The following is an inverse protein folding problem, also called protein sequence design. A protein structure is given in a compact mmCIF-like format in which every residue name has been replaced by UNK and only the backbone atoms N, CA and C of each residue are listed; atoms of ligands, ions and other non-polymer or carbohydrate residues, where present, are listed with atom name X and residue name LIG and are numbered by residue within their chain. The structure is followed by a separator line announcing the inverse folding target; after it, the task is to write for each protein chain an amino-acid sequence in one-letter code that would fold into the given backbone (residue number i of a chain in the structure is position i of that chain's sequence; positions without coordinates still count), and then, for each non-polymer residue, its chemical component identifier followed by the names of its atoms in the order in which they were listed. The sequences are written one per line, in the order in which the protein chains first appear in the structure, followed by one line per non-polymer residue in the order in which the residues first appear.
data_IF_502984295825
#
_entry.id   IF_502984295825
#
_cell.length_a   1.000
_cell.length_b   1.000
_cell.length_c   1.000
_cell.angle_alpha   90.00
_cell.angle_beta   90.00
_cell.angle_gamma   90.00
#
_symmetry.space_group_name_H-M   'P 1'
#
loop_
_entity.id
_entity.type
_entity.pdbx_description
1 polymer ?
#
# COMPACT_ATOMS: atom_id res chain seq x y z
N UNK A 1 25.49 -3.95 -48.66
CA UNK A 1 24.23 -3.62 -47.58
C UNK A 1 24.25 -4.80 -46.92
N UNK A 2 24.92 -4.48 -45.63
CA UNK A 2 25.42 -6.52 -44.78
C UNK A 2 24.03 -6.40 -43.72
N UNK A 3 24.16 -7.71 -43.98
CA UNK A 3 23.10 -8.53 -42.64
C UNK A 3 23.60 -8.58 -41.30
N UNK A 4 23.19 -8.27 -40.59
CA UNK A 4 23.43 -8.32 -39.11
C UNK A 4 22.09 -9.64 -38.67
N UNK A 5 22.55 -10.66 -38.72
CA UNK A 5 21.92 -12.05 -37.75
C UNK A 5 22.43 -11.51 -36.40
N UNK A 6 21.10 -11.28 -35.76
CA UNK A 6 21.19 -11.31 -34.17
C UNK A 6 20.93 -12.73 -34.21
N UNK A 7 21.84 -13.36 -33.18
CA UNK A 7 21.63 -15.16 -32.66
C UNK A 7 20.60 -14.45 -31.82
N UNK A 8 20.12 -15.81 -31.49
CA UNK A 8 19.03 -15.58 -30.64
C UNK A 8 19.80 -16.57 -29.42
N UNK A 9 20.17 -16.26 -28.37
CA UNK A 9 20.56 -17.36 -27.18
C UNK A 9 19.67 -17.93 -26.68
N UNK A 10 19.17 -19.21 -27.22
CA UNK A 10 18.36 -20.13 -26.32
C UNK A 10 19.31 -20.44 -25.35
N UNK A 11 18.59 -19.74 -24.07
CA UNK A 11 18.93 -20.55 -22.72
C UNK A 11 17.62 -21.44 -22.51
N UNK A 12 17.93 -22.49 -22.39
CA UNK A 12 16.92 -24.08 -21.95
C UNK A 12 18.02 -24.42 -20.96
N UNK A 13 17.86 -24.74 -19.35
CA UNK A 13 17.86 -25.60 -18.78
C UNK A 13 16.86 -25.38 -17.71
N UNK A 14 16.43 -26.21 -17.06
CA UNK A 14 15.35 -26.65 -15.92
C UNK A 14 16.39 -26.86 -14.68
N UNK A 15 15.95 -26.37 -13.63
CA UNK A 15 15.49 -26.65 -12.05
C UNK A 15 14.77 -26.49 -11.24
N UNK A 16 13.79 -27.54 -10.94
CA UNK A 16 12.62 -27.50 -9.94
C UNK A 16 13.81 -27.08 -8.28
N UNK A 17 13.09 -25.79 -7.69
CA UNK A 17 13.18 -25.61 -6.32
C UNK A 17 12.46 -24.44 -5.90
N UNK A 18 11.31 -24.97 -5.00
CA UNK A 18 10.02 -24.14 -4.73
C UNK A 18 10.75 -23.18 -4.00
N UNK A 19 10.17 -21.96 -3.97
CA UNK A 19 10.61 -20.79 -3.58
C UNK A 19 9.62 -20.05 -2.84
N UNK A 20 9.64 -19.69 -1.79
CA UNK A 20 8.46 -18.69 -1.38
C UNK A 20 9.48 -17.26 -1.58
N UNK A 21 8.55 -16.43 -2.11
CA UNK A 21 8.96 -14.98 -2.15
C UNK A 21 8.40 -14.01 -0.99
N UNK A 22 8.68 -14.19 0.32
CA UNK A 22 8.42 -13.12 1.48
C UNK A 22 8.16 -11.95 0.60
N UNK A 23 7.33 -11.15 0.58
CA UNK A 23 7.01 -9.85 0.86
C UNK A 23 7.46 -8.75 -0.38
N UNK A 24 6.73 -7.92 -0.66
CA UNK A 24 7.36 -6.74 -1.83
C UNK A 24 8.31 -5.75 -0.84
N UNK A 25 9.73 -6.43 -1.35
CA UNK A 25 11.12 -5.42 -1.08
C UNK A 25 10.83 -3.92 -1.14
N UNK A 26 11.19 -3.27 0.09
CA UNK A 26 10.46 -1.25 0.48
C UNK A 26 9.54 -1.93 2.17
N UNK A 27 10.07 -3.03 2.24
CA UNK A 27 8.65 -2.78 4.08
C UNK A 27 9.91 -4.32 4.84
N UNK A 28 11.09 -2.95 4.54
CA UNK A 28 11.86 -3.26 5.61
C UNK A 28 12.53 -2.03 6.74
N UNK A 29 11.76 -1.48 7.71
CA UNK A 29 11.76 -0.91 9.03
C UNK A 29 12.11 0.35 8.70
N UNK A 30 11.08 1.14 8.25
CA UNK A 30 10.87 2.41 8.39
C UNK A 30 9.32 2.29 10.15
N UNK A 31 10.57 1.64 11.20
CA UNK A 31 10.15 2.18 12.77
C UNK A 31 9.28 3.41 12.76
N UNK A 32 8.48 3.96 11.69
CA UNK A 32 7.15 4.02 12.44
C UNK A 32 6.92 2.39 12.53
N UNK A 33 6.48 2.00 13.63
CA UNK A 33 5.57 1.95 14.65
C UNK A 33 4.75 4.00 13.91
N UNK A 34 4.08 3.36 12.58
CA UNK A 34 2.92 4.36 12.39
C UNK A 34 1.93 3.70 13.18
N UNK A 35 2.16 4.14 14.32
CA UNK A 35 0.91 4.97 14.96
C UNK A 35 -0.29 3.49 14.84
N UNK A 36 -0.54 2.66 15.44
CA UNK A 36 -1.53 1.89 14.92
C UNK A 36 -2.96 2.85 15.90
N UNK A 37 -3.14 3.56 14.62
CA UNK A 37 -4.31 4.13 13.89
C UNK A 37 -5.21 2.93 13.82
N UNK A 38 -5.76 2.74 14.78
CA UNK A 38 -7.21 1.55 14.66
C UNK A 38 -7.77 3.24 13.86
N UNK A 39 -8.11 2.20 12.37
CA UNK A 39 -9.29 3.44 11.97
C UNK A 39 -10.41 3.68 12.48
N UNK A 40 -10.82 2.93 13.50
CA UNK A 40 -11.84 3.53 14.44
C UNK A 40 -11.61 4.64 14.73
N UNK A 41 -10.21 4.44 16.04
CA UNK A 41 -9.87 5.72 16.34
C UNK A 41 -9.93 6.97 15.71
N UNK A 42 -8.96 7.07 14.65
CA UNK A 42 -8.69 8.50 13.23
C UNK A 42 -10.23 8.99 12.80
N UNK A 43 -11.13 7.93 12.80
CA UNK A 43 -13.13 8.22 12.46
C UNK A 43 -13.35 9.08 14.20
N UNK A 44 -12.92 8.80 15.32
CA UNK A 44 -13.53 9.34 16.45
C UNK A 44 -12.99 10.65 16.81
N UNK A 45 -11.53 10.70 16.66
CA UNK A 45 -10.55 11.64 16.40
C UNK A 45 -11.16 12.92 15.46
N UNK A 46 -11.37 12.65 14.05
CA UNK A 46 -11.82 13.41 13.46
C UNK A 46 -13.42 14.62 14.36
N UNK A 47 -13.56 13.78 14.86
CA UNK A 47 -15.11 14.50 15.89
C UNK A 47 -14.75 15.60 16.74
N UNK A 48 -13.42 15.17 17.18
CA UNK A 48 -13.09 16.19 18.33
C UNK A 48 -13.36 17.69 17.94
N UNK A 49 -13.79 18.55 19.02
CA UNK A 49 -14.01 19.94 18.50
C UNK A 49 -15.40 19.93 18.12
N UNK A 50 -15.99 19.32 17.57
CA UNK A 50 -17.43 19.09 17.00
C UNK A 50 -17.97 19.25 18.28
N UNK A 51 -19.35 20.33 18.62
CA UNK A 51 -20.21 20.57 19.80
C UNK A 51 -21.54 19.57 19.85
N UNK A 52 -20.80 18.12 19.99
CA UNK A 52 -21.66 17.40 20.20
C UNK A 52 -22.57 17.02 21.02
N UNK A 53 -23.87 16.80 20.93
CA UNK A 53 -25.06 16.51 21.63
C UNK A 53 -25.00 14.96 22.27
N UNK A 54 -25.52 14.92 23.78
CA UNK A 54 -25.20 13.69 24.66
C UNK A 54 -25.95 12.55 23.67
N UNK A 55 -27.54 12.63 23.03
CA UNK A 55 -27.44 11.75 22.36
C UNK A 55 -26.78 11.59 21.06
N UNK A 56 -26.24 11.98 20.31
CA UNK A 56 -25.22 11.68 19.25
C UNK A 56 -23.81 11.23 19.55
N UNK A 57 -23.66 11.48 20.85
CA UNK A 57 -22.08 10.92 21.55
C UNK A 57 -22.74 9.38 22.06
N UNK A 58 -23.83 8.93 22.41
CA UNK A 58 -24.00 7.70 22.54
C UNK A 58 -24.25 6.82 21.37
N UNK A 59 -24.75 7.22 20.39
CA UNK A 59 -25.44 6.90 18.75
C UNK A 59 -24.31 6.56 18.52
N UNK A 60 -23.16 7.54 18.63
CA UNK A 60 -21.67 7.39 17.70
C UNK A 60 -20.97 5.95 18.63
N UNK A 61 -21.18 5.88 20.00
CA UNK A 61 -20.49 5.12 20.92
C UNK A 61 -21.38 3.54 20.27
N UNK A 62 -22.31 3.53 20.45
CA UNK A 62 -23.36 2.43 19.92
C UNK A 62 -22.72 2.09 18.18
N UNK A 63 -22.45 2.93 17.19
CA UNK A 63 -22.23 2.39 16.09
C UNK A 63 -20.53 2.32 16.15
N UNK A 64 -20.10 2.50 17.09
CA UNK A 64 -18.48 2.02 17.08
C UNK A 64 -18.51 0.79 17.73
N UNK A 65 -18.98 0.50 18.49
CA UNK A 65 -19.28 -0.69 19.49
C UNK A 65 -19.70 -1.73 18.56
N UNK A 66 -20.72 -1.37 18.12
CA UNK A 66 -21.49 -2.57 17.00
C UNK A 66 -20.31 -2.84 15.68
N UNK A 67 -19.79 -2.30 15.47
CA UNK A 67 -18.75 -1.82 14.49
C UNK A 67 -17.88 -3.13 14.79
N UNK A 68 -16.93 -3.01 16.09
CA UNK A 68 -15.79 -3.29 16.87
C UNK A 68 -16.43 -5.05 17.20
N UNK A 69 -17.70 -5.49 17.64
CA UNK A 69 -18.14 -6.76 18.10
C UNK A 69 -18.36 -7.26 16.31
N UNK A 70 -18.77 -6.71 15.55
CA UNK A 70 -19.02 -7.32 13.86
C UNK A 70 -17.94 -7.68 13.32
N UNK A 71 -16.63 -6.68 13.31
CA UNK A 71 -15.79 -6.93 12.03
C UNK A 71 -14.90 -7.74 12.41
N UNK A 72 -14.55 -8.21 13.87
CA UNK A 72 -13.51 -8.62 14.55
C UNK A 72 -12.63 -7.32 14.64
N UNK A 73 -11.22 -8.05 15.56
CA UNK A 73 -10.76 -7.24 15.66
C UNK A 73 -9.60 -6.62 13.93
N UNK A 74 -9.48 -5.27 13.73
CA UNK A 74 -9.19 -5.24 12.24
C UNK A 74 -7.75 -5.48 12.50
N UNK A 75 -7.36 -6.94 13.04
CA UNK A 75 -6.02 -7.38 13.06
C UNK A 75 -5.09 -6.98 12.02
N UNK A 76 -3.88 -6.41 12.05
CA UNK A 76 -3.09 -6.01 11.40
C UNK A 76 -3.34 -6.84 10.28
N UNK A 77 -3.19 -6.49 8.77
CA UNK A 77 -3.75 -6.94 7.35
C UNK A 77 -2.62 -8.40 7.29
N UNK A 78 -3.05 -9.17 7.66
CA UNK A 78 -2.27 -10.59 7.11
C UNK A 78 -1.72 -10.63 5.83
N UNK A 79 -0.65 -9.91 5.31
CA UNK A 79 -0.77 -9.74 4.43
C UNK A 79 -0.30 -11.13 3.63
N UNK A 80 -1.06 -11.94 3.29
CA UNK A 80 -1.46 -13.19 2.54
C UNK A 80 -1.00 -12.86 1.25
N UNK A 81 0.64 -14.29 1.75
CA UNK A 81 1.71 -14.18 0.95
C UNK A 81 0.87 -15.00 -0.46
N UNK A 82 1.23 -14.63 -1.71
CA UNK A 82 1.45 -15.71 -2.84
C UNK A 82 1.93 -17.00 -2.79
N UNK A 83 0.79 -18.30 -2.91
CA UNK A 83 1.25 -19.75 -2.77
C UNK A 83 2.38 -19.99 -4.06
N UNK A 84 2.69 -19.14 -4.87
CA UNK A 84 3.46 -19.54 -5.77
C UNK A 84 4.94 -18.50 -5.53
N UNK A 85 6.05 -19.15 -6.37
CA UNK A 85 7.37 -18.12 -6.90
C UNK A 85 7.17 -16.87 -7.59
N UNK A 86 7.41 -15.59 -6.67
CA UNK A 86 6.75 -14.43 -7.37
C UNK A 86 7.87 -14.13 -8.39
N UNK A 87 9.01 -14.66 -7.93
CA UNK A 87 10.20 -14.49 -9.43
C UNK A 87 9.94 -14.96 -11.27
N UNK A 88 9.60 -15.94 -10.30
CA UNK A 88 9.70 -16.59 -12.08
C UNK A 88 7.48 -16.60 -12.16
N UNK A 89 6.61 -15.85 -11.43
CA UNK A 89 5.30 -15.95 -11.56
C UNK A 89 5.11 -15.12 -13.38
N UNK A 90 3.79 -15.65 -13.67
CA UNK A 90 3.48 -15.47 -15.06
C UNK A 90 2.31 -14.26 -14.52
N UNK A 91 2.13 -13.22 -15.80
CA UNK A 91 1.46 -12.19 -15.58
C UNK A 91 0.05 -12.70 -15.25
N UNK A 92 -0.38 -13.78 -15.65
CA UNK A 92 -1.67 -14.66 -15.19
C UNK A 92 -1.97 -14.42 -13.76
N UNK A 93 -1.15 -15.26 -13.22
CA UNK A 93 -0.98 -15.57 -11.82
C UNK A 93 -0.48 -14.46 -11.22
N UNK A 94 -0.18 -13.36 -11.45
CA UNK A 94 0.31 -12.23 -10.66
C UNK A 94 -1.18 -11.25 -10.60
N UNK A 95 -1.81 -11.36 -12.07
CA UNK A 95 -2.96 -10.39 -12.17
C UNK A 95 -4.36 -11.29 -10.89
N UNK A 96 -4.26 -12.34 -11.07
CA UNK A 96 -5.58 -13.49 -10.28
C UNK A 96 -4.67 -13.03 -8.71
N UNK A 97 -3.98 -13.18 -7.80
CA UNK A 97 -2.94 -12.89 -6.76
C UNK A 97 -3.85 -11.49 -6.68
N UNK A 98 -3.49 -10.30 -6.96
CA UNK A 98 -3.77 -8.99 -6.88
C UNK A 98 -5.01 -8.80 -6.93
N UNK A 99 -6.03 -8.89 -7.81
CA UNK A 99 -7.29 -9.24 -7.88
C UNK A 99 -8.24 -10.18 -6.95
N UNK A 100 -7.51 -10.97 -6.34
CA UNK A 100 -8.11 -11.66 -4.83
C UNK A 100 -7.98 -11.24 -3.76
N UNK A 101 -6.84 -10.34 -3.51
CA UNK A 101 -6.18 -9.65 -2.04
C UNK A 101 -7.15 -8.06 -2.20
N UNK A 102 -7.45 -7.57 -3.32
CA UNK A 102 -8.11 -6.40 -3.45
C UNK A 102 -9.82 -7.05 -3.08
N UNK A 103 -10.27 -8.09 -3.60
CA UNK A 103 -11.75 -8.59 -3.23
C UNK A 103 -11.48 -8.97 -1.57
N UNK A 104 -11.03 -9.11 -1.31
CA UNK A 104 -10.39 -10.12 0.15
C UNK A 104 -10.66 -8.28 1.13
N UNK A 105 -10.14 -7.47 0.62
CA UNK A 105 -9.93 -5.93 1.47
C UNK A 105 -10.91 -5.62 0.81
N UNK A 106 -12.22 -5.52 0.48
CA UNK A 106 -13.14 -4.64 -0.09
C UNK A 106 -14.29 -4.84 0.74
N UNK A 107 -14.53 -6.36 1.45
CA UNK A 107 -15.41 -6.21 2.92
C UNK A 107 -14.96 -5.32 3.77
N UNK A 108 -13.71 -5.60 4.14
CA UNK A 108 -13.44 -4.59 5.52
C UNK A 108 -13.60 -3.07 5.32
N UNK A 109 -12.97 -2.71 4.03
CA UNK A 109 -12.80 -1.55 3.61
C UNK A 109 -14.47 -0.80 3.66
N UNK A 110 -15.24 -1.47 2.64
CA UNK A 110 -16.72 -1.45 2.93
C UNK A 110 -17.25 -1.43 4.43
N UNK A 111 -16.87 -2.14 5.20
CA UNK A 111 -17.79 -2.19 6.82
C UNK A 111 -17.27 -0.83 7.07
N UNK A 112 -15.59 -0.26 6.98
CA UNK A 112 -15.17 0.55 7.44
C UNK A 112 -15.71 2.12 6.74
N UNK A 113 -16.17 2.05 5.61
CA UNK A 113 -16.95 3.13 4.76
C UNK A 113 -18.25 3.13 5.39
N UNK A 114 -19.28 2.50 5.58
CA UNK A 114 -20.34 1.91 6.53
C UNK A 114 -19.94 3.35 7.94
N UNK A 115 -19.70 2.54 8.46
CA UNK A 115 -19.61 3.33 9.88
C UNK A 115 -18.79 4.56 9.55
N UNK A 116 -18.17 5.16 8.76
CA UNK A 116 -17.72 6.65 8.59
C UNK A 116 -19.29 7.25 8.10
N UNK A 117 -20.06 6.67 7.04
CA UNK A 117 -21.11 7.22 7.06
C UNK A 117 -22.50 6.94 7.89
N UNK A 118 -22.72 6.56 8.76
CA UNK A 118 -23.19 5.74 9.58
C UNK A 118 -23.32 7.23 10.91
N UNK A 119 -22.00 7.39 11.30
CA UNK A 119 -21.39 8.09 11.83
C UNK A 119 -21.45 9.72 11.18
N UNK A 120 -21.30 10.33 10.46
CA UNK A 120 -21.27 11.11 9.49
C UNK A 120 -22.98 11.71 9.43
N UNK A 121 -24.06 10.73 9.30
CA UNK A 121 -25.74 10.65 9.33
C UNK A 121 -25.89 11.50 10.86
N UNK A 122 -25.52 10.96 11.34
CA UNK A 122 -25.84 11.36 12.74
C UNK A 122 -25.62 12.54 13.85
N UNK A 123 -24.81 12.87 12.97
CA UNK A 123 -23.89 14.82 12.89
C UNK A 123 -25.07 15.76 12.14
N UNK A 124 -25.87 16.90 12.49
CA UNK A 124 -26.59 17.74 12.12
C UNK A 124 -25.99 18.69 10.98
N UNK A 125 -26.48 19.06 10.19
CA UNK A 125 -26.10 19.77 8.67
C UNK A 125 -24.87 21.04 9.41
N UNK A 126 -24.78 21.79 10.12
CA UNK A 126 -23.62 22.34 10.41
C UNK A 126 -22.08 21.98 10.83
N UNK A 127 -22.57 20.70 11.92
CA UNK A 127 -21.50 19.63 12.14
C UNK A 127 -20.79 19.07 11.01
N UNK A 128 -21.56 18.62 9.95
CA UNK A 128 -21.36 18.16 9.20
C UNK A 128 -20.76 19.21 7.88
N UNK A 129 -21.12 19.77 7.76
CA UNK A 129 -20.34 21.61 6.88
C UNK A 129 -18.84 22.04 7.55
N UNK A 130 -18.95 21.81 8.94
CA UNK A 130 -17.26 21.95 9.53
C UNK A 130 -16.48 20.89 9.51
N UNK A 131 -17.20 19.42 8.96
CA UNK A 131 -16.28 18.27 9.23
C UNK A 131 -15.44 18.66 7.18
N UNK A 132 -16.93 18.60 6.49
CA UNK A 132 -16.55 19.10 5.01
C UNK A 132 -14.89 20.30 4.92
N UNK A 133 -15.22 21.35 5.84
CA UNK A 133 -14.15 22.52 5.37
C UNK A 133 -12.84 21.71 6.44
N UNK A 134 -13.00 21.36 7.55
CA UNK A 134 -11.49 20.52 8.02
C UNK A 134 -11.57 19.86 6.63
N UNK A 135 -11.70 18.74 6.34
CA UNK A 135 -11.71 17.94 5.43
C UNK A 135 -10.46 18.77 4.46
N UNK A 136 -11.57 19.78 3.71
CA UNK A 136 -10.84 20.38 2.58
C UNK A 136 -9.65 21.30 2.86
N UNK A 137 -9.61 22.03 4.18
CA UNK A 137 -8.17 22.20 4.84
C UNK A 137 -7.13 21.13 5.03
N UNK A 138 -7.32 20.00 5.24
CA UNK A 138 -6.22 19.11 5.29
C UNK A 138 -5.67 18.62 4.36
N UNK A 139 -6.85 18.48 2.85
CA UNK A 139 -6.20 18.21 1.80
C UNK A 139 -5.49 19.41 1.09
N UNK A 140 -5.93 20.69 1.36
CA UNK A 140 -5.32 21.89 0.62
C UNK A 140 -4.01 21.99 1.14
N UNK A 141 -3.38 21.47 2.46
CA UNK A 141 -2.36 21.85 3.60
C UNK A 141 -1.56 20.56 3.20
N UNK A 142 -2.05 19.54 3.18
CA UNK A 142 -0.99 18.33 2.35
C UNK A 142 -0.85 18.46 1.08
N UNK A 143 -1.40 19.27 0.13
CA UNK A 143 -0.86 19.27 -1.32
C UNK A 143 -0.24 20.95 -1.21
N UNK A 144 -0.26 21.47 -0.72
CA UNK A 144 0.46 22.67 -0.81
C UNK A 144 2.20 22.13 0.17
N UNK A 145 2.19 21.04 1.37
CA UNK A 145 3.04 20.51 1.40
C UNK A 145 4.10 19.37 0.75
N UNK A 146 3.18 18.72 -0.66
CA UNK A 146 3.55 18.21 -1.04
C UNK A 146 4.15 19.21 -2.21
N UNK A 147 3.82 19.73 -2.76
CA UNK A 147 4.39 20.97 -3.93
C UNK A 147 5.44 21.86 -3.45
N UNK A 148 5.93 22.11 -2.40
CA UNK A 148 6.70 22.85 -1.51
C UNK A 148 7.90 22.24 -1.38
N UNK A 149 7.74 20.69 -1.23
CA UNK A 149 8.51 19.26 -1.21
C UNK A 149 9.37 19.04 -2.51
N UNK A 150 8.68 19.06 -3.63
CA UNK A 150 8.97 19.41 -4.52
C UNK A 150 9.56 20.34 -5.23
N UNK A 151 9.44 21.34 -5.06
CA UNK A 151 9.74 22.75 -5.89
C UNK A 151 11.09 23.29 -4.65
N UNK A 152 11.37 22.73 -4.28
CA UNK A 152 13.09 22.71 -3.59
C UNK A 152 13.47 21.65 -4.00
N UNK A 153 13.60 20.81 -4.51
CA UNK A 153 14.34 19.39 -4.94
C UNK A 153 14.80 19.06 -3.45
N UNK A 154 14.27 19.12 -2.13
CA UNK A 154 14.38 18.65 -0.99
C UNK A 154 14.27 17.62 -1.17
N UNK A 155 15.45 16.80 -1.23
CA UNK A 155 15.75 15.41 -0.86
C UNK A 155 14.84 14.94 0.51
N UNK A 156 14.07 13.58 0.61
CA UNK A 156 13.20 13.66 1.87
C UNK A 156 13.84 13.05 2.92
N UNK A 157 15.22 13.71 3.02
CA UNK A 157 15.83 13.40 4.52
C UNK A 157 16.63 15.02 4.85
N UNK A 158 16.21 16.35 3.73
CA UNK A 158 17.17 17.34 4.55
C UNK A 158 16.53 18.10 5.93
N UNK A 159 14.77 17.01 6.10
CA UNK A 159 14.26 17.75 7.20
C UNK A 159 14.73 16.85 8.58
N UNK A 160 15.46 15.95 8.43
CA UNK A 160 15.62 14.90 9.98
C UNK A 160 16.61 15.58 10.43
N UNK A 161 17.36 16.77 10.51
CA UNK A 161 18.39 17.21 11.18
C UNK A 161 18.70 17.05 12.71
N UNK A 162 17.62 16.08 13.46
CA UNK A 162 18.14 15.37 14.53
C UNK A 162 17.54 14.35 14.66
N UNK A 163 18.89 13.46 14.69
CA UNK A 163 18.49 12.20 15.27
C UNK A 163 18.15 10.99 14.36
N UNK A 164 18.84 10.56 13.36
CA UNK A 164 18.79 9.15 12.96
C UNK A 164 19.66 9.18 11.63
N UNK A 165 21.19 9.12 11.98
CA UNK A 165 21.80 9.20 10.56
C UNK A 165 22.26 7.41 10.18
N UNK A 166 21.62 6.52 10.99
CA UNK A 166 22.13 5.07 10.53
C UNK A 166 20.85 3.71 9.93
N UNK A 167 19.83 4.48 9.84
CA UNK A 167 18.58 3.09 9.62
C UNK A 167 17.83 3.27 7.99
N UNK A 168 18.99 4.10 6.93
CA UNK A 168 18.03 4.13 5.73
C UNK A 168 18.90 3.74 4.70
N UNK A 169 20.18 2.86 4.41
CA UNK A 169 21.44 2.65 3.62
C UNK A 169 20.65 1.52 3.04
N UNK A 170 19.93 0.47 3.60
CA UNK A 170 19.51 -1.05 3.40
C UNK A 170 18.78 -0.74 1.73
N UNK A 171 18.93 -1.00 0.70
CA UNK A 171 18.62 -1.25 -0.86
C UNK A 171 17.36 -1.90 -0.47
N UNK A 172 16.67 -2.24 -1.90
CA UNK A 172 15.43 -3.04 -2.26
C UNK A 172 16.04 -5.19 -2.04
N UNK A 173 17.49 -4.97 -1.23
CA UNK A 173 17.94 -6.35 -1.13
C UNK A 173 18.54 -6.54 0.46
N UNK A 174 17.87 -5.44 1.39
CA UNK A 174 18.46 -5.34 2.64
C UNK A 174 20.05 -5.07 2.69
N UNK A 175 21.01 -6.07 3.33
CA UNK A 175 22.12 -5.77 3.67
C UNK A 175 23.10 -6.88 2.41
N UNK A 176 22.53 -6.84 1.56
CA UNK A 176 23.40 -8.58 0.37
C UNK A 176 23.93 -7.14 -0.21
N UNK A 177 25.63 -7.38 -0.41
CA UNK A 177 26.63 -6.93 -0.66
C UNK A 177 26.06 -6.97 -2.44
N UNK A 178 26.00 -5.85 -3.40
CA UNK A 178 26.12 -5.91 -4.96
C UNK A 178 26.84 -5.02 -5.40
N UNK A 179 27.42 -5.51 -6.60
CA UNK A 179 28.04 -5.18 -7.17
C UNK A 179 28.30 -3.85 -7.87
N UNK A 180 29.36 -2.66 -8.47
CA UNK A 180 28.54 -2.09 -9.38
C UNK A 180 27.79 -1.78 -10.55
N UNK A 181 28.15 -3.38 -11.06
CA UNK A 181 27.17 -3.28 -12.22
C UNK A 181 26.12 -3.01 -11.82
N UNK A 182 25.97 -4.26 -10.68
CA UNK A 182 24.15 -4.66 -10.57
C UNK A 182 23.27 -3.42 -9.76
N UNK A 183 24.87 -2.18 -9.24
CA UNK A 183 24.07 -1.13 -8.11
C UNK A 183 23.67 -0.20 -10.10
N UNK A 184 24.35 -0.26 -10.87
CA UNK A 184 23.74 0.64 -12.00
C UNK A 184 22.90 0.25 -12.48
N UNK A 185 22.38 -1.54 -12.61
CA UNK A 185 21.67 -1.92 -13.25
C UNK A 185 20.55 -1.52 -12.45
N UNK A 186 20.38 -1.88 -11.35
CA UNK A 186 19.10 -1.64 -10.30
C UNK A 186 18.86 0.47 -10.79
N UNK A 187 19.59 0.85 -10.71
CA UNK A 187 19.25 2.28 -11.23
C UNK A 187 18.58 2.77 -12.24
N UNK A 188 18.98 1.98 -13.02
CA UNK A 188 18.61 1.88 -14.78
C UNK A 188 17.24 1.61 -14.71
N UNK A 189 16.96 0.72 -13.82
CA UNK A 189 15.82 0.16 -13.69
C UNK A 189 14.44 0.90 -12.85
N UNK A 190 14.97 1.23 -11.43
CA UNK A 190 14.36 2.50 -11.05
C UNK A 190 14.20 3.84 -11.52
N UNK A 191 14.47 3.81 -12.50
CA UNK A 191 14.60 5.52 -13.44
C UNK A 191 13.06 5.09 -14.56
N UNK A 192 13.56 3.88 -14.93
CA UNK A 192 12.89 3.52 -16.48
C UNK A 192 11.40 2.99 -15.13
N UNK A 193 11.11 2.75 -14.12
CA UNK A 193 9.62 3.02 -13.80
C UNK A 193 9.48 3.80 -13.41
N UNK A 194 10.21 5.01 -12.99
CA UNK A 194 10.12 6.44 -12.45
C UNK A 194 8.32 6.82 -12.30
N UNK A 195 8.36 6.70 -13.60
CA UNK A 195 6.68 7.46 -14.03
C UNK A 195 5.72 6.88 -14.11
N UNK A 196 5.82 5.19 -14.52
CA UNK A 196 5.06 4.20 -13.90
C UNK A 196 4.73 4.86 -12.09
N UNK A 197 5.68 4.37 -11.59
CA UNK A 197 5.27 4.90 -10.35
C UNK A 197 4.51 5.88 -9.70
N UNK A 198 4.68 6.80 -10.74
CA UNK A 198 4.16 8.35 -10.46
C UNK A 198 2.67 7.96 -10.52
N UNK A 199 2.44 7.76 -11.61
CA UNK A 199 0.85 6.99 -12.57
C UNK A 199 0.26 6.38 -11.75
N UNK A 200 0.91 5.12 -11.28
CA UNK A 200 0.35 4.03 -9.87
C UNK A 200 -0.03 4.93 -8.99
N UNK A 201 0.72 5.73 -8.63
CA UNK A 201 0.60 6.18 -6.79
C UNK A 201 -0.40 7.32 -7.11
N UNK A 202 -0.96 7.94 -8.30
CA UNK A 202 -2.03 8.85 -8.73
C UNK A 202 -3.15 8.26 -8.64
N UNK A 203 -3.10 7.41 -9.22
CA UNK A 203 -4.79 6.49 -9.46
C UNK A 203 -4.32 6.09 -8.02
N UNK A 204 -4.19 5.22 -7.37
CA UNK A 204 -3.89 5.01 -5.67
C UNK A 204 -4.84 6.12 -5.14
N UNK A 205 -4.25 7.54 -5.23
CA UNK A 205 -4.65 8.31 -4.78
C UNK A 205 -6.27 8.93 -5.01
N UNK A 206 -6.80 9.48 -6.29
CA UNK A 206 -7.32 8.89 -6.93
C UNK A 206 -8.17 8.35 -6.67
N UNK A 207 -8.35 6.53 -6.33
CA UNK A 207 -9.26 5.98 -6.00
C UNK A 207 -10.00 6.19 -4.13
N UNK A 208 -8.98 6.10 -3.44
CA UNK A 208 -8.80 6.52 -2.15
C UNK A 208 -9.30 7.78 -1.73
N UNK A 209 -9.27 9.03 -2.63
CA UNK A 209 -10.36 10.60 -2.51
C UNK A 209 -11.67 9.99 -2.98
N UNK A 210 -11.97 9.21 -3.86
CA UNK A 210 -12.96 8.93 -4.85
C UNK A 210 -13.87 8.42 -3.42
N UNK A 211 -13.18 6.80 -2.76
CA UNK A 211 -14.04 6.27 -1.49
C UNK A 211 -14.38 7.33 -0.68
N UNK A 212 -13.21 8.37 0.15
CA UNK A 212 -13.61 9.49 1.03
C UNK A 212 -14.91 10.26 0.83
N UNK A 213 -15.15 10.60 -0.62
CA UNK A 213 -16.11 11.71 -0.99
C UNK A 213 -16.80 10.91 -1.10
N UNK A 214 -17.24 9.70 -1.65
CA UNK A 214 -18.66 8.98 -1.45
C UNK A 214 -19.41 9.02 -0.08
N UNK A 215 -18.23 8.37 0.88
CA UNK A 215 -19.21 8.74 2.49
C UNK A 215 -19.70 9.35 2.61
N UNK A 216 -19.24 10.52 2.34
CA UNK A 216 -19.91 12.24 2.64
C UNK A 216 -20.97 12.57 1.97
N UNK A 217 -21.15 11.85 0.81
CA UNK A 217 -22.53 11.96 0.32
C UNK A 217 -23.81 10.97 1.01
N UNK A 218 -24.94 11.91 0.46
CA UNK A 218 -26.20 11.33 1.09
C UNK A 218 -26.28 9.81 0.28
N UNK A 219 -25.82 9.39 -0.78
CA UNK A 219 -25.93 8.01 -1.75
C UNK A 219 -25.27 7.44 -1.34
N UNK A 220 -24.59 7.20 -0.77
CA UNK A 220 -23.38 5.89 0.06
C UNK A 220 -24.45 5.03 0.23
N UNK A 221 -24.11 3.88 -0.44
CA UNK A 221 -24.56 2.61 -0.69
C UNK A 221 -23.74 1.34 -0.86
N UNK A 222 -24.15 0.19 -0.63
CA UNK A 222 -23.05 -1.05 -1.11
C UNK A 222 -22.98 -0.89 -2.53
N UNK A 223 -23.95 -0.35 -3.19
CA UNK A 223 -24.11 -0.57 -4.99
C UNK A 223 -23.11 1.10 -5.27
N UNK A 224 -23.64 1.91 -4.75
CA UNK A 224 -22.25 3.28 -4.83
C UNK A 224 -20.83 2.72 -4.69
N UNK A 225 -20.34 1.97 -4.13
CA UNK A 225 -19.54 1.21 -3.73
C UNK A 225 -18.95 0.72 -4.69
N UNK A 226 -19.75 -0.26 -5.26
CA UNK A 226 -19.44 -1.17 -6.01
C UNK A 226 -18.97 -0.80 -7.06
N UNK A 227 -20.15 0.27 -7.62
CA UNK A 227 -19.93 0.92 -8.92
C UNK A 227 -18.67 1.96 -9.00
N UNK A 228 -18.20 2.48 -7.49
CA UNK A 228 -16.63 2.87 -7.82
C UNK A 228 -15.56 1.88 -7.87
N UNK A 229 -15.57 0.64 -7.43
CA UNK A 229 -14.48 -0.34 -7.29
C UNK A 229 -14.64 -0.94 -8.69
N UNK A 230 -15.44 -0.90 -9.24
CA UNK A 230 -15.35 -1.57 -10.45
C UNK A 230 -14.82 -0.21 -11.66
N UNK A 231 -14.99 0.61 -11.19
CA UNK A 231 -14.78 2.14 -12.33
C UNK A 231 -12.98 1.85 -12.07
N UNK A 232 -12.71 1.81 -10.50
CA UNK A 232 -11.12 1.90 -10.65
C UNK A 232 -10.23 0.15 -10.31
N UNK A 233 -10.80 -0.59 -10.41
CA UNK A 233 -10.42 -2.73 -10.53
C UNK A 233 -9.45 -2.34 -11.28
N UNK A 234 -9.72 -2.59 -12.75
CA UNK A 234 -8.59 -2.94 -13.73
C UNK A 234 -7.36 -2.03 -13.34
N UNK A 235 -7.49 -0.80 -13.63
CA UNK A 235 -6.46 0.32 -13.14
C UNK A 235 -5.47 0.34 -11.84
N UNK A 236 -5.89 -0.60 -10.71
CA UNK A 236 -5.49 -1.09 -9.32
C UNK A 236 -4.60 -2.27 -9.98
N UNK A 237 -5.39 -3.15 -10.08
CA UNK A 237 -4.73 -4.88 -10.49
C UNK A 237 -3.39 -4.25 -12.07
N UNK A 238 -3.64 -3.70 -12.76
CA UNK A 238 -2.83 -3.33 -13.68
C UNK A 238 -1.60 -2.41 -12.81
N UNK A 239 -1.47 -1.43 -12.11
CA UNK A 239 -0.91 -1.01 -11.14
C UNK A 239 -0.04 -2.01 -10.51
N UNK A 240 -0.51 -2.53 -9.62
CA UNK A 240 -0.12 -4.07 -9.17
C UNK A 240 0.58 -4.97 -9.76
N UNK A 241 0.07 -5.57 -10.89
CA UNK A 241 1.25 -6.25 -12.01
C UNK A 241 2.00 -5.77 -12.29
N UNK A 242 2.05 -4.51 -12.52
CA UNK A 242 3.40 -3.44 -13.02
C UNK A 242 4.52 -3.38 -11.79
N UNK A 243 3.96 -3.30 -10.79
CA UNK A 243 5.17 -3.19 -9.48
C UNK A 243 5.46 -4.19 -9.15
N UNK A 244 4.89 -5.66 -9.35
CA UNK A 244 5.43 -6.94 -9.50
C UNK A 244 6.57 -7.11 -10.19
N UNK A 245 5.80 -6.95 -11.39
CA UNK A 245 6.97 -7.38 -12.63
C UNK A 245 8.38 -6.16 -12.78
N UNK A 246 7.84 -5.57 -12.23
CA UNK A 246 9.24 -4.38 -11.40
C UNK A 246 10.42 -5.01 -10.69
N UNK A 247 9.65 -5.80 -9.81
CA UNK A 247 10.42 -6.13 -8.85
C UNK A 247 10.96 -7.52 -9.07
N UNK A 248 10.43 -8.30 -9.61
CA UNK A 248 10.73 -9.61 -10.47
C UNK A 248 11.97 -8.79 -11.25
N UNK A 249 12.08 -8.04 -12.56
CA UNK A 249 13.13 -7.12 -12.90
C UNK A 249 14.58 -6.92 -12.22
N UNK A 250 14.24 -6.38 -10.95
CA UNK A 250 15.11 -5.80 -10.03
C UNK A 250 15.64 -7.16 -9.08
N UNK A 251 15.05 -8.09 -8.77
CA UNK A 251 15.52 -9.96 -8.12
C UNK A 251 16.12 -10.16 -9.44
N UNK A 252 15.92 -10.10 -10.36
CA UNK A 252 16.54 -10.89 -11.61
C UNK A 252 17.89 -10.79 -11.71
N UNK A 253 18.72 -9.40 -11.21
CA UNK A 253 20.10 -8.45 -11.60
C UNK A 253 21.04 -9.15 -10.63
N UNK A 254 20.21 -9.93 -9.66
CA UNK A 254 20.91 -10.51 -8.47
C UNK A 254 21.53 -12.01 -8.62
N UNK A 255 22.58 -12.63 -8.35
CA UNK A 255 22.98 -13.52 -8.71
C UNK A 255 22.23 -14.76 -8.14
N UNK A 256 22.43 -15.85 -8.65
CA UNK A 256 21.86 -16.94 -7.36
C UNK A 256 22.23 -17.17 -6.33
N UNK A 257 22.97 -17.40 -5.92
CA UNK A 257 23.80 -17.31 -4.68
C UNK A 257 23.02 -15.95 -4.00
N UNK A 258 23.38 -14.67 -4.55
CA UNK A 258 22.53 -13.75 -3.53
C UNK A 258 20.43 -13.85 -3.63
N UNK A 259 20.14 -14.24 -4.56
CA UNK A 259 18.95 -14.93 -4.80
C UNK A 259 18.73 -15.77 -3.76
N UNK A 260 19.12 -16.96 -3.42
CA UNK A 260 18.87 -17.56 -2.44
C UNK A 260 19.32 -16.98 -1.16
N UNK A 261 20.16 -16.10 -0.90
CA UNK A 261 20.37 -15.37 0.69
C UNK A 261 19.80 -14.29 0.73
N UNK A 262 18.67 -14.09 -0.31
CA UNK A 262 17.68 -13.11 0.04
C UNK A 262 16.30 -14.14 0.42
N UNK A 263 16.13 -14.60 -0.23
CA UNK A 263 14.93 -15.99 0.52
C UNK A 263 15.27 -16.56 1.74
N UNK A 264 15.95 -16.88 2.29
CA UNK A 264 16.35 -17.65 3.24
C UNK A 264 16.37 -16.32 4.62
N UNK A 265 16.81 -14.92 4.16
CA UNK A 265 16.41 -13.92 5.12
C UNK A 265 14.90 -13.49 5.18
N UNK A 266 14.36 -13.77 3.85
CA UNK A 266 12.92 -13.72 3.77
C UNK A 266 11.99 -14.79 4.49
N UNK A 267 12.00 -15.98 4.55
CA UNK A 267 11.61 -16.48 5.37
C UNK A 267 11.75 -17.01 6.74
N UNK A 268 13.14 -16.57 7.31
CA UNK A 268 13.45 -15.91 8.86
C UNK A 268 12.03 -15.05 9.17
N UNK A 269 12.59 -13.91 8.31
CA UNK A 269 11.70 -12.44 8.61
C UNK A 269 10.20 -13.32 9.03
N UNK A 270 9.77 -14.02 8.15
CA UNK A 270 8.20 -14.44 7.71
C UNK A 270 8.02 -15.41 9.50
N UNK A 271 8.99 -16.11 9.47
CA UNK A 271 8.77 -16.99 10.54
C UNK A 271 9.01 -16.80 11.70
N UNK A 272 9.95 -15.05 12.29
CA UNK A 272 9.67 -14.63 13.47
C UNK A 272 8.76 -13.82 13.41
N UNK A 273 7.69 -13.13 12.55
CA UNK A 273 6.46 -12.25 12.72
C UNK A 273 5.54 -13.84 13.13
N UNK A 274 5.89 -14.72 12.34
CA UNK A 274 4.82 -15.75 12.80
C UNK A 274 4.60 -16.13 14.13
N UNK A 275 5.64 -15.79 14.93
CA UNK A 275 5.65 -16.12 16.46
C UNK A 275 5.37 -14.87 17.18
N UNK A 276 5.67 -14.10 17.07
CA UNK A 276 4.70 -12.47 17.42
C UNK A 276 3.54 -12.35 17.36
N UNK A 277 2.96 -13.02 15.73
CA UNK A 277 1.40 -13.16 15.49
C UNK A 277 0.56 -14.03 16.48
N UNK A 278 1.25 -15.09 17.10
CA UNK A 278 0.85 -15.69 17.84
C UNK A 278 1.08 -16.13 19.01
N UNK A 279 1.55 -14.84 20.21
CA UNK A 279 1.51 -14.73 21.01
C UNK A 279 0.67 -13.34 21.69
#
# INVERSE_FOLDING_TARGET
MKKLLLTSVIIAAISAGGVAIAKPFGSEMHHHEMRHQQPVKEIVKNLRGLSLSDAQREEIKTLVSAFKNSAGTFEDNKIELPSFDLATATEAQLRTFIQSQLEEREAKHFALAQLRYNIFSVLDDAQQQELLTRQAQREDGSKRSHDHADSKGLRKGEFHQHGRAHADQRGPFGDIELSDEQIASLQTLKEAFKTTAKANRETMRNFKDAQRELVLTQTFSQDTWNALLAKYKDELVEAGVAKAKHRQAMFAVLTESQQAEVKAKREEEKQLRGILSAS
#
